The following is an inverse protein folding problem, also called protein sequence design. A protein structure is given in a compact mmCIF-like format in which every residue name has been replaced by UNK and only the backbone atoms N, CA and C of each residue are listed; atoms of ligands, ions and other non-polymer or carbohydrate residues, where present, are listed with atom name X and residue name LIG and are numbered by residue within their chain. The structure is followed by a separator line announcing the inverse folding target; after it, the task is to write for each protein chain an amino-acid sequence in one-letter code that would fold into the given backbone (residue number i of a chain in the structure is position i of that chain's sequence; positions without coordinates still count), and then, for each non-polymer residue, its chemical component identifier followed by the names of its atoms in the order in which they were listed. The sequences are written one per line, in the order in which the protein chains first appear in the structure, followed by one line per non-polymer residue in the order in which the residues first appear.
data_IF_412399334096
#
_entry.id   IF_412399334096
#
_cell.length_a   1.000
_cell.length_b   1.000
_cell.length_c   1.000
_cell.angle_alpha   90.00
_cell.angle_beta   90.00
_cell.angle_gamma   90.00
#
_symmetry.space_group_name_H-M   'P 1'
#
loop_
_entity.id
_entity.type
_entity.pdbx_description
1 polymer ?
2 non-polymer ?
3 water ?
#
# COMPACT_ATOMS: atom_id res chain seq x y z
N UNK A 2 15.45 0.26 -25.20
CA UNK A 2 16.31 0.86 -24.19
C UNK A 2 17.75 0.97 -24.69
N UNK A 4 20.40 -0.77 -24.44
CA UNK A 4 21.44 -1.05 -23.49
C UNK A 4 21.29 -0.35 -22.16
N UNK A 5 20.46 0.69 -22.10
CA UNK A 5 20.17 1.31 -20.83
C UNK A 5 19.30 0.39 -19.97
N UNK A 6 19.35 0.54 -18.65
CA UNK A 6 18.49 -0.28 -17.79
C UNK A 6 17.03 -0.04 -18.12
N UNK A 7 16.25 -1.09 -18.02
CA UNK A 7 14.81 -0.98 -18.20
C UNK A 7 14.16 -0.37 -16.96
N UNK A 8 13.25 0.58 -17.13
CA UNK A 8 12.69 1.25 -15.95
C UNK A 8 11.63 0.42 -15.24
N UNK A 9 11.64 0.54 -13.91
CA UNK A 9 10.61 0.00 -13.03
C UNK A 9 10.04 1.20 -12.27
N UNK A 10 8.77 1.52 -12.51
CA UNK A 10 8.17 2.70 -11.90
C UNK A 10 7.71 2.33 -10.49
N UNK A 11 8.11 3.12 -9.50
CA UNK A 11 7.78 2.89 -8.11
C UNK A 11 6.99 4.09 -7.61
N UNK A 12 5.70 3.88 -7.34
CA UNK A 12 4.83 4.90 -6.76
C UNK A 12 4.64 4.53 -5.29
N UNK A 13 5.43 5.17 -4.43
CA UNK A 13 5.47 4.86 -3.00
C UNK A 13 4.44 5.71 -2.27
N UNK A 14 3.26 5.16 -1.97
CA UNK A 14 2.21 6.01 -1.37
C UNK A 14 2.66 6.76 -0.13
N UNK A 15 3.70 6.28 0.54
CA UNK A 15 4.14 6.69 1.83
C UNK A 15 4.26 5.52 2.78
N UNK A 16 4.79 5.77 3.97
CA UNK A 16 4.91 4.68 4.96
C UNK A 16 5.86 4.98 6.09
N UNK A 17 6.28 3.94 6.81
CA UNK A 17 7.17 4.07 7.99
C UNK A 17 8.56 4.51 7.51
N UNK A 18 8.94 4.21 6.26
CA UNK A 18 10.28 4.53 5.79
C UNK A 18 10.24 5.90 5.12
N UNK A 19 11.22 6.75 5.47
CA UNK A 19 11.29 8.06 4.85
C UNK A 19 11.58 7.92 3.36
N UNK A 20 11.20 8.95 2.61
CA UNK A 20 11.23 8.86 1.14
C UNK A 20 12.62 8.49 0.63
N UNK A 21 13.65 9.16 1.14
CA UNK A 21 14.99 8.96 0.60
C UNK A 21 15.49 7.54 0.85
N UNK A 22 15.19 6.97 2.01
CA UNK A 22 15.64 5.60 2.28
C UNK A 22 14.76 4.58 1.55
N UNK A 23 13.51 4.93 1.29
CA UNK A 23 12.66 4.05 0.47
C UNK A 23 13.13 4.02 -0.98
N UNK A 24 13.48 5.19 -1.53
CA UNK A 24 14.00 5.27 -2.89
C UNK A 24 15.30 4.48 -3.02
N UNK A 25 16.23 4.66 -2.07
CA UNK A 25 17.47 3.90 -2.10
C UNK A 25 17.20 2.40 -1.99
N UNK A 26 16.20 2.03 -1.18
CA UNK A 26 15.90 0.62 -0.98
C UNK A 26 15.38 -0.03 -2.25
N UNK A 28 16.36 0.74 -5.37
CA UNK A 28 17.57 0.44 -6.14
C UNK A 28 18.24 -0.83 -5.61
N UNK A 29 18.35 -0.94 -4.28
CA UNK A 29 18.98 -2.11 -3.69
C UNK A 29 18.19 -3.37 -3.98
N UNK A 31 16.32 -3.94 -6.61
CA UNK A 31 16.54 -4.34 -7.99
C UNK A 31 17.89 -5.01 -8.18
N UNK A 32 18.92 -4.58 -7.44
CA UNK A 32 20.20 -5.25 -7.52
C UNK A 32 20.09 -6.70 -7.04
N UNK A 33 19.28 -6.95 -6.01
CA UNK A 33 19.09 -8.31 -5.54
C UNK A 33 18.25 -9.11 -6.53
N UNK A 34 17.19 -8.51 -7.08
CA UNK A 34 16.37 -9.19 -8.08
C UNK A 34 17.24 -9.65 -9.25
N UNK A 35 18.13 -8.78 -9.70
CA UNK A 35 19.02 -9.14 -10.80
C UNK A 35 19.91 -10.31 -10.43
N UNK A 36 20.48 -10.30 -9.23
CA UNK A 36 21.35 -11.40 -8.83
C UNK A 36 20.57 -12.71 -8.72
N UNK A 37 19.42 -12.70 -8.01
CA UNK A 37 18.71 -13.95 -7.75
C UNK A 37 18.04 -14.47 -9.02
N UNK A 38 17.62 -13.58 -9.91
CA UNK A 38 17.06 -13.93 -11.18
C UNK A 38 18.06 -14.13 -12.29
N UNK A 39 19.35 -13.94 -11.99
CA UNK A 39 20.44 -14.18 -12.93
C UNK A 39 20.38 -13.28 -14.15
N UNK A 40 19.95 -12.05 -13.93
CA UNK A 40 20.12 -11.00 -14.92
C UNK A 40 21.49 -10.36 -14.77
N UNK A 41 22.06 -9.86 -15.85
CA UNK A 41 23.25 -9.00 -15.73
C UNK A 41 22.93 -7.78 -14.87
N UNK A 42 23.96 -7.27 -14.20
CA UNK A 42 23.77 -6.09 -13.37
C UNK A 42 23.30 -4.91 -14.22
N UNK A 43 22.46 -4.06 -13.61
CA UNK A 43 21.95 -2.86 -14.26
C UNK A 43 21.04 -3.17 -15.43
N UNK A 44 20.34 -4.31 -15.35
CA UNK A 44 19.29 -4.62 -16.31
C UNK A 44 18.03 -3.78 -16.04
N UNK A 45 17.83 -3.37 -14.78
CA UNK A 45 16.69 -2.57 -14.38
C UNK A 45 17.14 -1.33 -13.62
N UNK A 46 16.30 -0.29 -13.65
CA UNK A 46 16.51 0.88 -12.80
C UNK A 46 15.16 1.37 -12.27
N UNK A 47 15.18 1.89 -11.04
CA UNK A 47 13.99 2.41 -10.41
C UNK A 47 13.73 3.85 -10.79
N UNK A 48 12.47 4.16 -11.12
CA UNK A 48 11.99 5.52 -11.33
C UNK A 48 10.96 5.75 -10.24
N UNK A 49 11.32 6.57 -9.24
CA UNK A 49 10.62 6.64 -7.95
C UNK A 49 9.86 7.95 -7.82
N UNK A 50 8.65 7.87 -7.27
CA UNK A 50 7.93 9.07 -6.85
C UNK A 50 7.14 8.76 -5.59
N UNK A 51 7.07 9.73 -4.69
CA UNK A 51 6.20 9.66 -3.53
C UNK A 51 4.91 10.45 -3.73
N UNK A 52 4.72 11.02 -4.92
CA UNK A 52 3.54 11.83 -5.23
C UNK A 52 2.57 10.98 -6.04
N UNK A 53 1.42 10.65 -5.44
CA UNK A 53 0.35 9.86 -6.10
C UNK A 53 0.04 10.51 -7.45
N UNK A 54 0.02 11.84 -7.51
CA UNK A 54 -0.45 12.53 -8.71
C UNK A 54 0.51 12.36 -9.89
N UNK A 55 1.78 12.02 -9.64
CA UNK A 55 2.74 11.85 -10.72
C UNK A 55 2.84 10.42 -11.21
N UNK A 56 2.21 9.47 -10.52
CA UNK A 56 2.34 8.06 -10.91
C UNK A 56 1.88 7.85 -12.34
N UNK A 57 0.75 8.45 -12.71
CA UNK A 57 0.22 8.28 -14.06
C UNK A 57 1.14 8.81 -15.14
N UNK A 58 1.72 9.99 -14.91
CA UNK A 58 2.66 10.52 -15.89
C UNK A 58 3.85 9.59 -16.06
N UNK A 59 4.36 9.07 -14.95
CA UNK A 59 5.52 8.19 -15.03
C UNK A 59 5.18 6.92 -15.80
N UNK A 61 2.83 6.56 -18.22
CA UNK A 61 2.67 6.90 -19.64
C UNK A 61 4.02 7.19 -20.29
N UNK A 62 4.92 7.88 -19.58
CA UNK A 62 6.18 8.29 -20.17
C UNK A 62 7.19 7.14 -20.23
N UNK A 64 6.67 3.91 -19.78
CA UNK A 64 6.10 2.69 -20.36
C UNK A 64 6.76 1.45 -19.73
N UNK A 65 6.72 1.34 -18.40
CA UNK A 65 7.48 0.29 -17.72
C UNK A 65 6.85 -1.10 -17.89
N UNK A 66 7.72 -2.10 -17.90
CA UNK A 66 7.26 -3.49 -17.87
C UNK A 66 6.72 -3.86 -16.50
N UNK A 67 7.34 -3.32 -15.45
CA UNK A 67 7.02 -3.65 -14.06
C UNK A 67 6.87 -2.36 -13.26
N UNK A 68 6.04 -2.42 -12.21
CA UNK A 68 5.82 -1.24 -11.39
C UNK A 68 5.39 -1.68 -10.00
N UNK A 69 5.50 -0.74 -9.06
CA UNK A 69 5.03 -0.88 -7.68
C UNK A 69 4.07 0.28 -7.44
N UNK A 70 2.82 -0.02 -7.10
CA UNK A 70 1.84 1.03 -6.88
C UNK A 70 0.98 0.68 -5.67
N UNK A 71 0.12 1.62 -5.28
CA UNK A 71 -0.88 1.36 -4.22
C UNK A 71 -2.03 0.57 -4.85
N UNK A 72 -2.89 -0.07 -4.07
CA UNK A 72 -4.07 -0.77 -4.55
C UNK A 72 -4.99 0.15 -5.34
N UNK A 73 -5.17 1.37 -4.86
CA UNK A 73 -6.09 2.34 -5.52
C UNK A 73 -5.53 2.67 -6.90
N UNK A 74 -4.22 2.88 -7.02
CA UNK A 74 -3.61 3.18 -8.32
C UNK A 74 -3.71 1.98 -9.24
N UNK A 75 -3.50 0.77 -8.73
CA UNK A 75 -3.68 -0.43 -9.54
C UNK A 75 -5.09 -0.52 -10.08
N UNK A 76 -6.09 -0.43 -9.19
CA UNK A 76 -7.47 -0.54 -9.62
C UNK A 76 -7.85 0.54 -10.63
N UNK A 77 -7.29 1.73 -10.48
CA UNK A 77 -7.59 2.82 -11.41
C UNK A 77 -6.87 2.68 -12.75
N UNK A 79 -5.37 -0.31 -13.98
CA UNK A 79 -5.24 -1.68 -14.46
C UNK A 79 -5.72 -1.83 -15.91
N UNK A 80 -6.84 -1.18 -16.25
CA UNK A 80 -7.37 -1.33 -17.59
C UNK A 80 -6.49 -0.68 -18.64
N UNK A 81 -6.00 0.53 -18.35
CA UNK A 81 -5.24 1.29 -19.34
C UNK A 81 -3.91 0.62 -19.65
N UNK A 82 -3.25 0.05 -18.64
CA UNK A 82 -1.93 -0.52 -18.82
C UNK A 82 -1.94 -2.03 -18.69
N UNK A 83 -3.10 -2.64 -18.93
CA UNK A 83 -3.27 -4.10 -18.84
C UNK A 83 -2.44 -4.68 -17.70
N UNK A 84 -2.61 -4.09 -16.52
CA UNK A 84 -1.78 -4.47 -15.39
C UNK A 84 -2.24 -5.81 -14.85
N UNK A 85 -1.27 -6.66 -14.50
CA UNK A 85 -1.57 -7.91 -13.81
C UNK A 85 -0.64 -7.98 -12.61
N UNK A 86 -1.05 -8.64 -11.52
CA UNK A 86 -0.13 -8.82 -10.40
C UNK A 86 1.06 -9.67 -10.83
N UNK A 87 2.18 -9.42 -10.17
CA UNK A 87 3.35 -10.27 -10.25
C UNK A 87 3.52 -11.04 -8.94
N UNK A 88 3.70 -10.32 -7.83
CA UNK A 88 3.70 -10.91 -6.51
C UNK A 88 2.92 -10.03 -5.55
N UNK A 89 2.44 -10.66 -4.46
CA UNK A 89 1.99 -9.98 -3.27
C UNK A 89 3.00 -10.19 -2.15
N UNK A 90 3.17 -9.25 -1.23
CA UNK A 90 3.92 -9.52 -0.01
C UNK A 90 3.10 -10.37 0.93
N UNK A 91 3.77 -11.27 1.65
CA UNK A 91 3.21 -11.91 2.82
C UNK A 91 3.76 -11.21 4.06
N UNK A 92 2.88 -10.76 4.96
CA UNK A 92 3.26 -10.04 6.21
C UNK A 92 2.51 -10.72 7.36
N UNK A 93 3.22 -11.25 8.36
CA UNK A 93 2.60 -11.92 9.50
C UNK A 93 1.72 -13.08 9.05
N UNK A 94 2.18 -13.77 8.01
CA UNK A 94 1.50 -14.94 7.49
C UNK A 94 0.39 -14.66 6.52
N UNK A 95 0.03 -13.41 6.30
CA UNK A 95 -1.14 -13.03 5.55
C UNK A 95 -0.75 -12.21 4.33
N UNK A 96 -1.53 -12.35 3.26
CA UNK A 96 -1.38 -11.48 2.09
C UNK A 96 -2.41 -10.37 2.10
N UNK A 97 -2.93 -10.04 3.28
CA UNK A 97 -3.95 -9.03 3.45
C UNK A 97 -3.69 -8.27 4.75
N UNK A 98 -4.41 -7.16 4.94
CA UNK A 98 -4.27 -6.30 6.14
C UNK A 98 -5.65 -5.81 6.57
N UNK A 99 -5.83 -5.40 7.79
CA UNK A 99 -7.11 -4.82 8.28
C UNK A 99 -6.80 -3.41 8.80
N UNK A 100 -7.71 -2.48 8.57
CA UNK A 100 -7.61 -1.08 9.05
C UNK A 100 -8.49 -0.98 10.30
N UNK A 101 -8.07 -0.22 11.31
CA UNK A 101 -8.82 -0.06 12.58
C UNK A 101 -9.10 1.43 12.83
N UNK A 102 -10.34 1.79 13.12
CA UNK A 102 -10.72 3.17 13.49
C UNK A 102 -10.66 3.14 15.02
N UNK A 103 -9.88 3.99 15.68
CA UNK A 103 -9.74 4.08 17.12
C UNK A 103 -10.24 5.45 17.60
N UNK A 104 -10.78 5.46 18.82
CA UNK A 104 -11.35 6.65 19.42
C UNK A 104 -11.21 6.52 20.94
N UNK A 105 -11.31 7.66 21.62
CA UNK A 105 -11.24 7.63 23.08
C UNK A 105 -12.29 6.67 23.63
N UNK A 106 -11.89 5.92 24.66
CA UNK A 106 -12.72 4.86 25.21
C UNK A 106 -14.03 5.42 25.73
N UNK A 107 -15.15 4.89 25.24
CA UNK A 107 -16.46 5.25 25.72
C UNK A 107 -17.17 6.31 24.91
N UNK A 108 -16.52 6.92 23.92
CA UNK A 108 -17.13 8.05 23.22
C UNK A 108 -18.11 7.56 22.16
N UNK A 109 -17.73 6.57 21.37
CA UNK A 109 -18.53 6.12 20.24
C UNK A 109 -18.65 4.61 20.24
N UNK A 110 -19.83 4.10 19.86
CA UNK A 110 -20.07 2.67 19.81
C UNK A 110 -20.13 2.11 18.40
N UNK A 111 -20.08 2.95 17.37
CA UNK A 111 -20.12 2.48 15.98
C UNK A 111 -19.81 3.64 15.05
N UNK A 113 -21.51 4.84 12.67
CA UNK A 113 -22.63 5.74 12.44
C UNK A 113 -22.61 6.90 13.42
N UNK A 114 -22.10 6.65 14.64
CA UNK A 114 -21.98 7.70 15.63
C UNK A 114 -20.84 8.66 15.33
N UNK A 115 -19.89 8.28 14.49
CA UNK A 115 -18.84 9.18 14.05
C UNK A 115 -19.25 10.02 12.84
N UNK A 116 -20.44 9.77 12.29
CA UNK A 116 -20.92 10.60 11.19
C UNK A 116 -21.07 12.04 11.65
N UNK A 117 -20.53 12.96 10.86
CA UNK A 117 -20.47 14.35 11.24
C UNK A 117 -19.32 14.72 12.15
N UNK A 118 -18.55 13.75 12.61
CA UNK A 118 -17.38 13.97 13.43
C UNK A 118 -16.14 14.00 12.54
N UNK A 119 -14.99 14.25 13.15
CA UNK A 119 -13.76 14.45 12.41
C UNK A 119 -12.86 13.22 12.52
N UNK A 120 -12.33 12.79 11.38
CA UNK A 120 -11.51 11.59 11.27
C UNK A 120 -10.10 11.98 10.86
N UNK A 121 -9.10 11.41 11.54
CA UNK A 121 -7.72 11.59 11.19
C UNK A 121 -7.10 10.29 10.66
N UNK A 122 -5.85 10.42 10.20
CA UNK A 122 -5.17 9.29 9.60
C UNK A 122 -4.29 9.68 8.44
N UNK A 123 -3.40 8.78 8.01
CA UNK A 123 -2.44 9.07 6.95
C UNK A 123 -2.94 8.67 5.58
N UNK A 124 -4.07 7.96 5.46
CA UNK A 124 -4.61 7.44 4.17
C UNK A 124 -5.87 8.24 3.80
N UNK A 125 -6.02 9.46 4.28
CA UNK A 125 -7.27 10.27 4.09
C UNK A 125 -7.13 11.21 2.87
N UNK A 126 -5.93 11.37 2.29
CA UNK A 126 -5.68 12.30 1.15
C UNK A 126 -6.40 11.76 -0.09
N UNK A 127 -6.46 10.44 -0.27
CA UNK A 127 -7.16 9.77 -1.42
C UNK A 127 -8.34 9.03 -0.79
N UNK A 128 -9.50 9.67 -0.54
CA UNK A 128 -10.61 9.03 0.19
C UNK A 128 -11.49 8.00 -0.54
N UNK A 129 -11.21 7.65 -1.80
CA UNK A 129 -11.96 6.60 -2.53
C UNK A 129 -11.51 5.24 -1.98
N UNK A 130 -10.26 5.07 -1.59
CA UNK A 130 -9.80 3.80 -0.96
C UNK A 130 -10.47 3.70 0.42
N UNK A 131 -10.51 4.81 1.16
CA UNK A 131 -11.10 4.79 2.51
C UNK A 131 -12.59 4.43 2.38
N UNK A 132 -13.31 5.04 1.44
CA UNK A 132 -14.75 4.85 1.40
C UNK A 132 -15.13 3.51 0.76
N UNK A 133 -14.59 3.23 -0.43
CA UNK A 133 -15.05 2.06 -1.17
C UNK A 133 -14.51 0.75 -0.62
N UNK A 134 -13.28 0.77 -0.10
CA UNK A 134 -12.59 -0.44 0.34
C UNK A 134 -12.59 -0.56 1.85
N UNK A 135 -11.99 0.39 2.56
CA UNK A 135 -11.86 0.26 4.05
C UNK A 135 -13.28 0.18 4.64
N UNK A 136 -14.19 1.08 4.23
CA UNK A 136 -15.56 1.07 4.76
C UNK A 136 -16.53 0.27 3.88
N UNK A 137 -16.02 -0.42 2.85
CA UNK A 137 -16.84 -1.31 2.03
C UNK A 137 -18.04 -0.58 1.45
N UNK A 138 -17.86 0.70 1.15
CA UNK A 138 -18.89 1.48 0.50
C UNK A 138 -20.06 1.85 1.37
N UNK A 139 -20.01 1.57 2.67
CA UNK A 139 -21.08 1.94 3.57
C UNK A 139 -21.10 3.43 3.88
N UNK A 140 -19.97 4.11 3.75
CA UNK A 140 -19.86 5.53 4.04
C UNK A 140 -19.16 6.24 2.89
N UNK A 141 -19.59 7.48 2.60
CA UNK A 141 -18.87 8.35 1.69
C UNK A 141 -18.01 9.28 2.52
N UNK A 142 -16.70 9.01 2.67
CA UNK A 142 -15.93 9.71 3.71
C UNK A 142 -15.97 11.23 3.60
N UNK A 143 -15.92 11.78 2.39
CA UNK A 143 -15.88 13.23 2.25
C UNK A 143 -17.20 13.87 2.61
N UNK A 144 -18.31 13.15 2.42
CA UNK A 144 -19.62 13.69 2.75
C UNK A 144 -19.99 13.41 4.21
N UNK A 145 -19.77 12.18 4.67
CA UNK A 145 -20.23 11.75 5.99
C UNK A 145 -19.29 12.16 7.11
N UNK A 146 -18.05 12.52 6.80
CA UNK A 146 -17.07 12.84 7.83
C UNK A 146 -16.28 14.08 7.45
N UNK A 147 -15.68 14.71 8.45
CA UNK A 147 -14.66 15.73 8.24
C UNK A 147 -13.31 15.03 8.28
N UNK A 148 -12.69 14.87 7.12
CA UNK A 148 -11.40 14.18 7.04
C UNK A 148 -10.29 15.17 7.32
N UNK A 149 -9.53 14.93 8.40
CA UNK A 149 -8.37 15.73 8.75
C UNK A 149 -7.11 14.94 8.41
N UNK A 150 -6.55 15.11 7.22
CA UNK A 150 -5.40 14.29 6.83
C UNK A 150 -4.17 14.61 7.67
N UNK A 151 -3.34 13.59 7.85
CA UNK A 151 -2.11 13.70 8.59
C UNK A 151 -1.01 13.01 7.77
N UNK A 152 0.23 13.42 8.00
CA UNK A 152 1.37 12.80 7.36
C UNK A 152 2.03 11.74 8.24
N UNK A 153 1.92 11.87 9.56
CA UNK A 153 2.42 10.89 10.51
C UNK A 153 1.27 10.47 11.43
N UNK A 154 1.12 9.15 11.62
CA UNK A 154 0.09 8.66 12.52
C UNK A 154 0.27 9.18 13.94
N UNK A 155 1.50 9.55 14.31
CA UNK A 155 1.72 10.15 15.62
C UNK A 155 0.95 11.46 15.72
N UNK A 156 1.13 12.34 14.73
CA UNK A 156 0.41 13.60 14.69
C UNK A 156 -1.09 13.39 14.85
N UNK A 157 -1.67 12.46 14.08
CA UNK A 157 -3.11 12.22 14.17
C UNK A 157 -3.49 11.74 15.57
N UNK A 158 -2.68 10.87 16.15
CA UNK A 158 -3.00 10.32 17.46
C UNK A 158 -2.77 11.35 18.56
N UNK A 159 -1.82 12.27 18.38
CA UNK A 159 -1.71 13.38 19.33
C UNK A 159 -2.99 14.19 19.35
N UNK A 160 -3.50 14.53 18.16
CA UNK A 160 -4.72 15.33 18.05
C UNK A 160 -5.91 14.59 18.63
N UNK A 161 -5.99 13.28 18.41
CA UNK A 161 -7.05 12.50 19.05
C UNK A 161 -6.97 12.63 20.57
N UNK A 162 -5.77 12.45 21.12
CA UNK A 162 -5.57 12.53 22.55
C UNK A 162 -6.00 13.89 23.09
N UNK A 163 -5.61 14.97 22.40
CA UNK A 163 -5.99 16.29 22.87
C UNK A 163 -7.51 16.43 22.90
N UNK A 164 -8.18 15.82 21.93
CA UNK A 164 -9.57 16.13 21.63
C UNK A 164 -9.76 17.00 20.41
N UNK A 165 -8.73 17.16 19.58
CA UNK A 165 -8.84 17.90 18.33
C UNK A 165 -9.36 17.02 17.20
N UNK A 166 -9.31 15.70 17.39
CA UNK A 166 -9.87 14.72 16.46
C UNK A 166 -10.78 13.79 17.24
N UNK A 167 -11.80 13.26 16.57
CA UNK A 167 -12.71 12.33 17.21
C UNK A 167 -12.31 10.87 17.02
N UNK A 168 -11.64 10.53 15.92
CA UNK A 168 -11.19 9.17 15.71
C UNK A 168 -10.08 9.17 14.66
N UNK A 169 -9.29 8.11 14.64
CA UNK A 169 -8.16 7.96 13.74
C UNK A 169 -8.25 6.61 13.05
N UNK A 170 -8.08 6.61 11.72
CA UNK A 170 -8.03 5.34 10.91
C UNK A 170 -6.55 4.96 10.91
N UNK A 171 -6.21 3.72 11.28
CA UNK A 171 -4.81 3.26 11.41
C UNK A 171 -4.54 2.01 10.57
N UNK A 172 -3.39 1.95 9.91
CA UNK A 172 -2.86 0.73 9.24
C UNK A 172 -2.52 -0.31 10.32
N UNK A 173 -2.13 -1.52 9.93
CA UNK A 173 -1.65 -2.57 10.87
C UNK A 173 -0.41 -2.03 11.62
N UNK A 174 0.59 -1.53 10.90
CA UNK A 174 1.88 -1.07 11.52
C UNK A 174 1.59 0.07 12.50
N UNK A 175 0.65 0.96 12.17
CA UNK A 175 0.37 2.18 12.98
C UNK A 175 -0.38 1.70 14.24
N UNK A 176 -1.28 0.73 14.09
CA UNK A 176 -2.08 0.17 15.22
C UNK A 176 -1.14 -0.56 16.20
N UNK A 177 -0.09 -1.21 15.68
CA UNK A 177 0.92 -1.93 16.50
C UNK A 177 1.71 -0.91 17.33
N UNK A 178 2.06 0.25 16.75
CA UNK A 178 2.89 1.27 17.43
C UNK A 178 2.11 2.09 18.45
N UNK A 179 0.80 1.89 18.60
CA UNK A 179 -0.05 2.68 19.55
C UNK A 179 0.60 2.72 20.94
N UNK A 180 0.87 1.57 21.58
CA UNK A 180 1.39 1.54 22.95
C UNK A 180 2.57 2.49 23.12
N UNK A 181 3.56 2.39 22.24
CA UNK A 181 4.77 3.19 22.34
C UNK A 181 4.45 4.68 22.24
N UNK A 185 -1.60 7.27 27.15
CA UNK A 185 -2.32 8.50 27.45
C UNK A 185 -3.81 8.18 27.67
N UNK A 186 -4.69 9.06 27.22
CA UNK A 186 -6.12 8.83 27.28
C UNK A 186 -6.46 7.42 26.81
N UNK A 187 -7.32 6.70 27.50
CA UNK A 187 -7.72 5.37 27.00
C UNK A 187 -8.31 5.46 25.60
N UNK A 188 -7.99 4.45 24.78
CA UNK A 188 -8.55 4.37 23.43
C UNK A 188 -9.12 2.97 23.20
N UNK A 189 -10.00 2.88 22.20
CA UNK A 189 -10.65 1.62 21.84
C UNK A 189 -10.84 1.59 20.33
N UNK A 190 -10.96 0.37 19.80
CA UNK A 190 -11.23 0.17 18.37
C UNK A 190 -12.74 0.23 18.15
N UNK A 191 -13.18 1.19 17.34
CA UNK A 191 -14.60 1.36 17.05
C UNK A 191 -15.02 0.57 15.82
N UNK A 192 -14.08 0.34 14.91
CA UNK A 192 -14.38 -0.33 13.63
C UNK A 192 -13.13 -1.07 13.13
N UNK A 193 -13.29 -2.31 12.66
CA UNK A 193 -12.19 -3.09 12.04
C UNK A 193 -12.67 -3.43 10.63
N UNK A 194 -11.87 -3.14 9.62
CA UNK A 194 -12.24 -3.40 8.21
C UNK A 194 -12.20 -4.90 7.94
N UNK A 195 -12.80 -5.30 6.84
CA UNK A 195 -12.62 -6.66 6.32
C UNK A 195 -11.15 -6.78 5.90
N UNK A 196 -10.69 -7.97 5.59
CA UNK A 196 -9.36 -8.18 5.07
C UNK A 196 -9.23 -7.55 3.70
N UNK A 197 -8.17 -6.77 3.51
CA UNK A 197 -7.90 -6.02 2.25
C UNK A 197 -6.57 -6.53 1.70
N UNK A 198 -6.50 -7.04 0.46
CA UNK A 198 -5.26 -7.63 -0.03
C UNK A 198 -4.14 -6.61 -0.15
N UNK A 199 -2.93 -7.10 0.07
CA UNK A 199 -1.73 -6.28 -0.02
C UNK A 199 -1.24 -6.23 -1.45
N UNK A 201 1.82 -5.78 -4.22
CA UNK A 201 3.25 -5.94 -4.34
C UNK A 201 3.79 -5.27 -5.60
N UNK A 202 4.17 -6.11 -6.55
CA UNK A 202 4.66 -5.69 -7.86
C UNK A 202 3.60 -6.05 -8.89
N UNK A 203 3.47 -5.20 -9.91
CA UNK A 203 2.57 -5.46 -11.03
C UNK A 203 3.38 -5.37 -12.33
N UNK A 204 2.75 -5.83 -13.41
CA UNK A 204 3.39 -5.86 -14.72
C UNK A 204 2.38 -5.41 -15.77
N UNK A 205 2.86 -4.71 -16.79
CA UNK A 205 2.06 -4.40 -17.97
C UNK A 205 2.04 -5.64 -18.86
N UNK A 206 0.89 -6.30 -18.98
CA UNK A 206 0.81 -7.54 -19.73
C UNK A 206 0.85 -7.33 -21.24
N UNK A 207 0.71 -6.10 -21.72
CA UNK A 207 0.90 -5.82 -23.15
C UNK A 207 2.37 -5.67 -23.49
N UNK A 208 3.23 -5.42 -22.49
CA UNK A 208 4.64 -5.16 -22.70
C UNK A 208 5.52 -6.29 -22.17
N UNK A 209 4.94 -7.28 -21.51
CA UNK A 209 5.68 -8.41 -20.96
C UNK A 209 5.06 -9.71 -21.44
N UNK A 210 5.88 -10.75 -21.54
CA UNK A 210 5.38 -12.10 -21.75
C UNK A 210 5.08 -12.76 -20.41
N UNK A 211 4.26 -13.80 -20.44
CA UNK A 211 3.99 -14.54 -19.20
C UNK A 211 5.28 -15.11 -18.62
N UNK A 212 6.21 -15.53 -19.48
CA UNK A 212 7.46 -16.10 -18.98
C UNK A 212 8.36 -15.03 -18.38
N UNK A 213 8.34 -13.82 -18.95
CA UNK A 213 9.10 -12.72 -18.35
C UNK A 213 8.54 -12.34 -16.98
N UNK A 214 7.21 -12.30 -16.85
CA UNK A 214 6.62 -12.04 -15.55
C UNK A 214 7.02 -13.11 -14.55
N UNK A 215 7.03 -14.38 -14.99
CA UNK A 215 7.35 -15.48 -14.09
C UNK A 215 8.77 -15.39 -13.57
N UNK A 216 9.71 -14.97 -14.42
CA UNK A 216 11.09 -14.82 -13.97
C UNK A 216 11.20 -13.75 -12.91
N UNK A 217 10.54 -12.60 -13.11
CA UNK A 217 10.57 -11.55 -12.11
C UNK A 217 9.91 -11.99 -10.82
N UNK A 218 8.77 -12.69 -10.94
CA UNK A 218 8.08 -13.20 -9.77
C UNK A 218 8.94 -14.17 -8.98
N UNK A 219 9.57 -15.13 -9.68
CA UNK A 219 10.39 -16.11 -8.96
C UNK A 219 11.56 -15.44 -8.26
N UNK A 220 12.13 -14.41 -8.88
CA UNK A 220 13.21 -13.66 -8.24
C UNK A 220 12.73 -13.03 -6.95
N UNK A 221 11.56 -12.39 -6.99
CA UNK A 221 11.02 -11.79 -5.77
C UNK A 221 10.67 -12.83 -4.73
N UNK A 222 10.24 -14.02 -5.15
CA UNK A 222 9.91 -15.07 -4.19
C UNK A 222 11.13 -15.53 -3.42
N UNK A 223 12.32 -15.37 -3.99
CA UNK A 223 13.57 -15.73 -3.31
C UNK A 223 14.35 -14.52 -2.80
N UNK A 224 13.81 -13.31 -2.94
CA UNK A 224 14.55 -12.11 -2.57
C UNK A 224 14.80 -12.05 -1.07
N UNK A 225 13.80 -12.39 -0.25
CA UNK A 225 13.93 -12.19 1.18
C UNK A 225 14.89 -13.19 1.83
N UNK A 226 15.35 -14.21 1.09
CA UNK A 226 16.31 -15.17 1.60
C UNK A 226 17.75 -14.75 1.34
N UNK A 227 17.98 -13.87 0.37
CA UNK A 227 19.29 -13.36 0.00
C UNK A 227 19.88 -12.52 1.13
N UNK A 228 21.21 -12.57 1.30
CA UNK A 228 21.81 -11.78 2.39
C UNK A 228 21.46 -10.30 2.35
N UNK A 229 21.49 -9.69 1.16
CA UNK A 229 21.11 -8.29 1.04
C UNK A 229 19.60 -8.12 0.99
N UNK A 230 18.90 -9.02 0.29
CA UNK A 230 17.46 -8.92 0.23
C UNK A 230 16.80 -9.05 1.58
N UNK A 231 17.37 -9.89 2.46
CA UNK A 231 16.82 -10.06 3.80
C UNK A 231 16.73 -8.74 4.54
N UNK A 232 17.75 -7.89 4.41
CA UNK A 232 17.70 -6.60 5.09
C UNK A 232 16.62 -5.70 4.51
N UNK A 233 16.35 -5.83 3.21
CA UNK A 233 15.32 -5.02 2.59
C UNK A 233 13.93 -5.48 3.02
N UNK A 234 13.72 -6.79 3.13
CA UNK A 234 12.43 -7.28 3.59
C UNK A 234 12.23 -6.93 5.06
N UNK A 235 13.30 -6.91 5.84
CA UNK A 235 13.19 -6.46 7.24
C UNK A 235 12.77 -5.00 7.31
N UNK A 236 13.35 -4.16 6.44
CA UNK A 236 13.04 -2.74 6.46
C UNK A 236 11.55 -2.49 6.29
N UNK A 237 10.87 -3.33 5.52
CA UNK A 237 9.45 -3.16 5.23
C UNK A 237 8.58 -4.19 5.95
N UNK A 238 9.17 -5.01 6.81
CA UNK A 238 8.40 -5.96 7.59
C UNK A 238 7.82 -7.11 6.79
N UNK A 239 8.45 -7.47 5.68
CA UNK A 239 7.89 -8.45 4.77
C UNK A 239 8.44 -9.83 5.10
N UNK A 240 7.54 -10.81 5.16
CA UNK A 240 7.93 -12.20 5.39
C UNK A 240 8.48 -12.82 4.12
N UNK A 241 7.75 -12.68 3.02
CA UNK A 241 8.16 -13.21 1.73
C UNK A 241 7.31 -12.53 0.67
N UNK A 242 7.58 -12.83 -0.58
CA UNK A 242 6.74 -12.47 -1.70
C UNK A 242 6.18 -13.74 -2.33
N UNK A 243 4.95 -13.68 -2.82
CA UNK A 243 4.28 -14.85 -3.38
C UNK A 243 3.71 -14.52 -4.75
N UNK A 244 3.97 -15.38 -5.72
CA UNK A 244 3.47 -15.17 -7.07
C UNK A 244 1.97 -15.45 -7.12
N UNK A 245 1.23 -14.59 -7.83
CA UNK A 245 -0.22 -14.64 -7.84
C UNK A 245 -0.76 -14.38 -9.24
N UNK A 246 -1.95 -14.92 -9.51
CA UNK A 246 -2.69 -14.59 -10.73
C UNK A 246 -3.59 -13.40 -10.47
N UNK A 247 -4.33 -12.90 -11.47
CA UNK A 247 -5.09 -11.65 -11.26
C UNK A 247 -6.28 -11.78 -10.34
N UNK A 248 -6.80 -12.99 -10.13
CA UNK A 248 -8.02 -13.11 -9.36
C UNK A 248 -7.87 -12.65 -7.92
N UNK A 249 -6.64 -12.46 -7.43
CA UNK A 249 -6.45 -12.08 -6.04
C UNK A 249 -7.09 -10.71 -5.77
N UNK A 250 -7.18 -9.87 -6.79
CA UNK A 250 -7.77 -8.53 -6.62
C UNK A 250 -9.18 -8.42 -7.17
N UNK A 251 -9.77 -9.52 -7.65
CA UNK A 251 -11.12 -9.44 -8.18
C UNK A 251 -12.15 -8.98 -7.14
N UNK A 252 -12.12 -9.46 -5.90
CA UNK A 252 -13.07 -8.93 -4.92
C UNK A 252 -12.96 -7.43 -4.72
N UNK A 254 -12.04 -5.28 -7.02
CA UNK A 254 -12.60 -4.64 -8.19
C UNK A 254 -14.12 -4.51 -8.08
N UNK A 255 -14.77 -5.50 -7.46
CA UNK A 255 -16.21 -5.40 -7.23
C UNK A 255 -16.54 -4.27 -6.27
N UNK A 256 -15.78 -4.14 -5.18
CA UNK A 256 -16.01 -3.03 -4.25
C UNK A 256 -15.72 -1.69 -4.93
N UNK A 257 -14.72 -1.68 -5.78
CA UNK A 257 -14.25 -0.44 -6.43
C UNK A 257 -15.35 0.10 -7.35
N UNK A 258 -16.19 -0.73 -7.94
CA UNK A 258 -17.21 -0.30 -8.88
C UNK A 258 -18.45 0.26 -8.18
N UNK A 259 -18.63 -0.03 -6.91
CA UNK A 259 -19.88 0.31 -6.23
C UNK A 259 -19.95 1.80 -5.88
N UNK A 260 -21.14 2.37 -6.04
CA UNK A 260 -21.39 3.78 -5.73
C UNK A 260 -22.77 3.94 -5.11
N UNK A 261 -22.92 4.95 -4.26
CA UNK A 261 -24.21 5.28 -3.65
C UNK A 261 -24.84 6.53 -4.29
#
# INVERSE_FOLDING_TARGET
GHXGAPAPVVVCYPGGAVNERDADQAXDAXLRVVERVGQWPEKSFSSVFTAKVADCGKLXAEXKPAFAITSLALYLDXRGQYDLVPVVQPRIDGRTSERYRVVAKQGRFHDXDELKGRTLGGTMLDEPAFLGKIVFAGKYDPEKDFALQPSRQAIRALRSLDKGELDAVVLNEQQFAGLSALQLASPVETVFTSAEIPLXGVVANARLTSAQERARFAQALETLCADPEGRKLCDLFGIQSFVAVDPTVFDPXARLWLARN
#
